data_IF_521888113841
#
_entry.id   IF_521888113841
#
_cell.length_a   1.000
_cell.length_b   1.000
_cell.length_c   1.000
_cell.angle_alpha   90.00
_cell.angle_beta   90.00
_cell.angle_gamma   90.00
#
_symmetry.space_group_name_H-M   'P 1'
#
loop_
_entity.id
_entity.type
_entity.pdbx_description
1 polymer ?
#
# COMPACT_ATOMS: atom_id res chain seq x y z
N UNK A 1 12.21 -17.33 -6.29
CA UNK A 1 11.51 -16.33 -7.61
C UNK A 1 13.15 -16.25 -8.73
N UNK A 2 13.06 -15.94 -9.49
CA UNK A 2 14.06 -15.37 -10.59
C UNK A 2 13.98 -14.22 -10.75
N UNK A 3 13.67 -13.27 -10.12
CA UNK A 3 13.74 -12.21 -9.65
C UNK A 3 15.37 -11.75 -9.17
N UNK A 4 15.95 -10.57 -9.28
CA UNK A 4 16.82 -10.31 -8.46
C UNK A 4 16.75 -9.09 -7.84
N UNK A 5 16.74 -9.22 -6.67
CA UNK A 5 16.82 -7.83 -5.79
C UNK A 5 18.17 -8.00 -4.43
N UNK A 6 18.30 -6.51 -4.25
CA UNK A 6 19.70 -6.13 -3.29
C UNK A 6 20.00 -7.16 -2.58
N UNK A 7 18.97 -7.95 -1.51
CA UNK A 7 19.83 -9.22 -0.96
C UNK A 7 19.98 -10.71 -1.81
N UNK A 8 19.74 -10.81 -3.46
CA UNK A 8 19.66 -11.94 -4.12
C UNK A 8 18.39 -12.04 -4.54
N UNK A 9 18.06 -13.37 -4.73
CA UNK A 9 16.60 -13.66 -5.35
C UNK A 9 15.44 -14.24 -4.13
N UNK A 10 14.38 -13.82 -4.70
CA UNK A 10 13.17 -13.91 -2.93
C UNK A 10 13.60 -15.28 -3.13
N UNK A 11 12.73 -15.62 -1.85
CA UNK A 11 12.92 -16.99 -1.33
C UNK A 11 12.21 -16.77 -0.06
N UNK A 12 11.16 -17.75 0.00
CA UNK A 12 10.49 -18.42 1.40
C UNK A 12 10.09 -19.82 1.42
N UNK A 13 9.43 -19.95 3.14
CA UNK A 13 8.64 -21.45 2.56
C UNK A 13 7.51 -21.22 3.00
N UNK A 14 6.83 -22.49 3.02
CA UNK A 14 5.16 -23.12 3.64
C UNK A 14 5.83 -24.45 4.05
N UNK A 15 5.20 -24.57 5.29
CA UNK A 15 4.99 -26.03 6.28
C UNK A 15 4.16 -27.02 4.62
N UNK A 16 4.92 -28.19 4.83
CA UNK A 16 4.53 -29.45 4.19
C UNK A 16 3.52 -29.74 4.21
N UNK A 17 3.23 -30.18 5.26
CA UNK A 17 1.33 -30.57 5.41
C UNK A 17 0.38 -29.58 4.86
N UNK A 18 1.13 -28.22 4.66
CA UNK A 18 0.04 -27.12 4.20
C UNK A 18 -0.25 -27.32 2.74
N UNK A 19 0.96 -27.52 2.24
CA UNK A 19 1.24 -27.92 0.77
C UNK A 19 0.68 -28.93 0.29
N UNK A 20 0.96 -30.52 1.02
CA UNK A 20 -0.43 -31.20 0.78
C UNK A 20 -1.83 -31.60 1.34
N UNK A 21 -2.23 -30.49 1.92
CA UNK A 21 -3.68 -30.01 2.76
C UNK A 21 -4.58 -29.69 1.40
N UNK A 22 -5.20 -30.83 0.30
CA UNK A 22 -6.04 -30.00 -0.52
C UNK A 22 -7.09 -29.06 -0.23
N UNK A 23 -7.29 -28.55 1.05
CA UNK A 23 -8.09 -28.00 1.47
C UNK A 23 -7.24 -26.45 1.94
N UNK A 24 -6.36 -26.70 1.93
CA UNK A 24 -5.59 -25.26 1.45
C UNK A 24 -5.69 -24.70 0.29
N UNK A 25 -5.69 -25.50 -0.59
CA UNK A 25 -6.05 -24.58 -2.02
C UNK A 25 -4.53 -24.26 -2.64
N UNK A 26 -3.32 -24.50 -2.33
CA UNK A 26 -2.45 -24.31 -2.63
C UNK A 26 -2.08 -24.38 -4.40
N UNK A 27 -1.50 -23.54 -5.13
CA UNK A 27 -1.41 -23.57 -6.42
C UNK A 27 -0.41 -23.30 -7.32
N UNK A 28 -0.01 -23.87 -8.25
CA UNK A 28 0.90 -23.52 -8.77
C UNK A 28 0.28 -23.00 -10.30
N UNK A 29 -0.02 -21.18 -10.06
CA UNK A 29 -0.83 -20.80 -11.61
C UNK A 29 0.08 -20.01 -12.22
N UNK A 30 -0.64 -20.44 -13.71
CA UNK A 30 0.30 -19.55 -15.09
C UNK A 30 -1.01 -18.77 -15.61
N UNK A 31 -2.21 -18.56 -15.17
CA UNK A 31 -3.59 -17.53 -15.53
C UNK A 31 -3.87 -17.21 -14.20
N UNK A 32 -4.54 -15.61 -14.57
CA UNK A 32 -5.01 -14.94 -13.83
C UNK A 32 -6.37 -14.50 -14.07
N UNK A 33 -7.30 -14.62 -13.88
CA UNK A 33 -8.62 -14.35 -14.85
C UNK A 33 -8.47 -14.54 -16.05
N UNK A 34 -8.35 -15.99 -16.12
CA UNK A 34 -8.66 -16.31 -17.78
C UNK A 34 -6.97 -15.98 -18.75
N UNK A 35 -6.61 -15.59 -18.30
CA UNK A 35 -5.32 -14.42 -19.60
C UNK A 35 -4.13 -15.00 -18.66
N UNK A 36 -3.06 -15.30 -19.51
CA UNK A 36 -1.84 -15.80 -19.16
C UNK A 36 -1.11 -14.86 -18.01
N UNK A 37 -0.41 -14.61 -17.12
CA UNK A 37 0.44 -13.89 -16.40
C UNK A 37 1.03 -12.63 -16.83
N UNK A 38 0.45 -11.87 -16.31
CA UNK A 38 1.57 -10.52 -16.74
C UNK A 38 2.33 -10.77 -15.59
N UNK A 39 3.96 -10.28 -16.30
CA UNK A 39 4.84 -10.31 -15.75
C UNK A 39 5.50 -9.55 -14.47
N UNK A 40 4.40 -8.71 -13.99
CA UNK A 40 3.94 -7.84 -12.39
C UNK A 40 3.35 -8.92 -11.44
N UNK A 41 3.04 -10.19 -11.92
CA UNK A 41 2.20 -10.98 -11.38
C UNK A 41 2.53 -12.56 -11.30
N UNK A 42 4.17 -12.40 -11.50
CA UNK A 42 5.03 -13.59 -11.72
C UNK A 42 4.86 -14.54 -13.76
N UNK A 43 4.53 -13.90 -14.08
CA UNK A 43 4.91 -14.87 -15.64
C UNK A 43 6.25 -15.38 -15.64
N UNK A 44 6.16 -16.92 -16.12
CA UNK A 44 5.07 -17.38 -16.80
C UNK A 44 4.07 -18.28 -15.67
N UNK A 45 4.71 -18.30 -14.33
CA UNK A 45 4.27 -19.33 -13.51
C UNK A 45 4.92 -18.85 -11.65
N UNK A 46 3.55 -18.61 -10.86
CA UNK A 46 3.84 -18.01 -9.16
C UNK A 46 3.26 -19.54 -8.34
N UNK A 47 3.75 -19.39 -7.04
CA UNK A 47 2.80 -20.15 -6.11
C UNK A 47 1.65 -18.48 -6.07
N UNK A 48 0.36 -19.53 -5.64
CA UNK A 48 -0.82 -19.00 -5.13
C UNK A 48 -0.94 -19.88 -3.88
N UNK A 49 -0.84 -19.02 -2.30
CA UNK A 49 -1.11 -19.53 -0.79
C UNK A 49 -2.47 -18.47 -0.34
N UNK A 50 -3.83 -19.65 -0.76
CA UNK A 50 -5.00 -19.11 -0.12
C UNK A 50 -4.70 -18.27 1.16
N UNK A 51 -5.56 -17.53 1.82
CA UNK A 51 -5.54 -17.84 3.26
C UNK A 51 -4.61 -17.04 3.66
N UNK A 52 -3.12 -16.84 3.50
CA UNK A 52 -1.60 -16.43 3.17
C UNK A 52 -1.11 -15.18 3.15
N UNK A 53 -0.38 -14.46 3.95
CA UNK A 53 0.41 -13.42 3.31
C UNK A 53 0.63 -13.38 1.99
N UNK A 54 0.48 -12.12 1.27
CA UNK A 54 1.28 -12.03 -0.55
C UNK A 54 2.93 -12.77 -0.33
N UNK A 55 3.75 -12.63 0.40
CA UNK A 55 4.88 -12.62 0.33
C UNK A 55 5.15 -14.25 0.51
N UNK A 56 4.20 -15.05 0.81
CA UNK A 56 4.42 -16.41 0.98
C UNK A 56 4.09 -17.42 -0.90
N UNK A 57 3.28 -15.90 -1.42
CA UNK A 57 3.09 -16.77 -2.78
C UNK A 57 4.09 -16.04 -3.86
N UNK A 58 5.08 -17.05 -3.70
CA UNK A 58 5.90 -16.58 -4.28
C UNK A 58 6.03 -16.24 -6.44
N UNK A 59 6.49 -15.28 -6.59
CA UNK A 59 6.30 -14.92 -7.91
C UNK A 59 7.54 -15.44 -9.16
N UNK A 60 7.71 -15.67 -10.33
CA UNK A 60 8.65 -16.09 -11.11
C UNK A 60 8.97 -17.13 -10.12
N UNK A 61 8.32 -18.31 -10.03
CA UNK A 61 8.34 -19.72 -9.75
C UNK A 61 10.20 -20.11 -10.65
N UNK A 62 11.05 -20.70 -9.46
CA UNK A 62 12.41 -21.09 -10.58
C UNK A 62 12.63 -22.46 -9.50
N UNK A 63 12.25 -22.69 -8.73
CA UNK A 63 12.40 -23.98 -7.16
C UNK A 63 11.70 -24.01 -6.55
N UNK A 64 11.43 -25.45 -6.38
CA UNK A 64 10.94 -25.54 -4.98
C UNK A 64 11.88 -26.95 -4.47
N UNK A 65 12.33 -26.53 -3.05
CA UNK A 65 13.38 -27.56 -2.55
C UNK A 65 12.14 -28.29 -0.84
N UNK A 66 12.27 -29.65 -0.90
CA UNK A 66 12.00 -30.05 0.18
C UNK A 66 13.21 -30.51 1.35
N UNK A 67 12.77 -29.75 2.63
CA UNK A 67 13.66 -29.31 3.35
C UNK A 67 13.16 -29.61 4.34
N UNK A 68 13.77 -30.20 5.56
CA UNK A 68 13.48 -30.13 7.21
C UNK A 68 13.40 -29.19 8.53
N UNK A 69 13.76 -28.07 7.39
CA UNK A 69 13.69 -26.86 8.17
C UNK A 69 13.35 -25.38 7.69
N UNK A 70 13.13 -24.55 7.86
CA UNK A 70 12.27 -23.13 7.18
C UNK A 70 13.09 -22.13 6.23
N UNK A 71 12.93 -21.89 5.53
CA UNK A 71 14.01 -21.44 4.69
C UNK A 71 15.18 -20.28 5.43
N UNK A 72 16.26 -20.78 4.79
CA UNK A 72 17.49 -19.83 5.81
C UNK A 72 17.45 -18.58 4.71
N UNK A 73 16.27 -17.96 2.92
CA UNK A 73 16.74 -17.09 2.93
C UNK A 73 16.30 -15.61 3.41
N UNK A 74 16.98 -15.16 2.62
CA UNK A 74 17.35 -13.55 3.14
C UNK A 74 15.79 -12.47 3.70
N UNK A 75 15.25 -12.99 2.29
CA UNK A 75 13.66 -12.58 2.66
C UNK A 75 12.50 -12.91 3.51
N UNK A 76 12.42 -14.46 3.70
CA UNK A 76 12.07 -15.31 5.00
C UNK A 76 12.05 -14.84 6.30
N UNK A 77 13.66 -14.30 6.49
CA UNK A 77 14.11 -14.17 7.89
C UNK A 77 14.23 -12.47 8.08
N UNK A 78 14.34 -11.26 7.27
CA UNK A 78 14.28 -10.22 7.77
C UNK A 78 13.11 -9.72 7.06
N UNK A 79 12.25 -9.84 6.75
CA UNK A 79 11.00 -9.80 6.15
C UNK A 79 9.66 -10.19 6.14
N UNK A 80 8.70 -9.90 6.33
CA UNK A 80 7.19 -10.89 6.45
C UNK A 80 7.08 -11.08 8.10
N UNK A 81 7.28 -10.65 8.70
CA UNK A 81 7.44 -11.01 10.40
C UNK A 81 6.52 -9.89 11.31
N UNK A 82 5.48 -10.21 11.90
CA UNK A 82 5.12 -9.22 13.52
C UNK A 82 6.15 -9.55 14.56
N UNK A 83 7.16 -8.60 14.72
CA UNK A 83 8.05 -8.45 15.70
C UNK A 83 6.49 -7.94 16.91
N UNK A 84 7.12 -8.06 18.64
CA UNK A 84 6.52 -7.89 19.83
C UNK A 84 6.50 -6.43 20.06
N UNK A 85 5.54 -5.85 20.10
CA UNK A 85 4.91 -4.18 20.10
C UNK A 85 6.41 -3.43 21.24
N UNK A 86 6.77 -3.98 22.26
CA UNK A 86 8.57 -3.50 22.77
C UNK A 86 9.73 -3.64 21.74
N UNK A 87 9.66 -4.52 20.68
CA UNK A 87 10.84 -4.12 19.95
C UNK A 87 10.86 -2.82 19.06
N UNK A 88 11.75 -2.05 19.41
CA UNK A 88 12.18 -1.13 18.59
C UNK A 88 12.74 -0.98 17.18
N UNK A 89 12.68 0.00 16.12
CA UNK A 89 13.41 -0.48 14.93
C UNK A 89 15.04 -0.31 14.98
N UNK A 90 15.53 0.34 16.50
CA UNK A 90 16.93 0.12 16.79
C UNK A 90 16.86 -1.30 17.69
N UNK A 91 16.39 -1.95 18.42
CA UNK A 91 16.29 -3.18 18.95
C UNK A 91 16.79 -4.30 17.65
N UNK A 92 15.87 -4.00 16.89
CA UNK A 92 15.75 -4.90 15.39
C UNK A 92 16.78 -5.08 14.73
N UNK A 93 17.53 -3.80 14.52
CA UNK A 93 18.16 -3.44 14.19
C UNK A 93 19.72 -4.25 14.70
N UNK A 94 20.00 -3.71 15.80
CA UNK A 94 21.29 -4.10 16.83
C UNK A 94 21.06 -5.84 16.45
N UNK A 95 20.45 -6.14 16.86
CA UNK A 95 20.02 -7.63 17.19
C UNK A 95 19.13 -8.73 16.72
N UNK A 96 19.71 -9.57 15.08
CA UNK A 96 19.57 -10.70 14.34
C UNK A 96 18.78 -11.70 14.88
N UNK A 97 18.43 -11.68 16.40
CA UNK A 97 17.73 -12.87 16.99
C UNK A 97 16.36 -12.46 16.99
N UNK A 98 15.93 -11.24 16.68
CA UNK A 98 14.51 -10.98 16.19
C UNK A 98 13.99 -11.30 15.18
N UNK A 99 14.60 -11.47 13.77
CA UNK A 99 14.32 -11.80 12.74
C UNK A 99 14.33 -13.39 12.96
N UNK A 100 15.18 -14.48 13.52
CA UNK A 100 15.11 -15.54 13.61
C UNK A 100 14.45 -16.73 14.20
N UNK A 101 13.38 -15.95 15.16
CA UNK A 101 12.38 -16.94 15.59
C UNK A 101 10.86 -16.63 14.59
N UNK A 102 10.63 -18.07 14.50
CA UNK A 102 9.85 -18.32 13.70
C UNK A 102 8.13 -18.09 14.34
N UNK A 103 8.22 -17.97 15.43
CA UNK A 103 6.85 -17.89 16.39
C UNK A 103 6.43 -15.85 15.76
N UNK A 104 7.61 -15.22 15.13
CA UNK A 104 7.09 -13.96 14.38
C UNK A 104 7.05 -14.26 13.12
N UNK A 105 7.47 -14.77 12.41
CA UNK A 105 7.06 -15.47 10.97
C UNK A 105 5.54 -15.19 10.57
N UNK A 106 4.98 -14.19 9.78
CA UNK A 106 3.50 -14.13 9.20
C UNK A 106 3.32 -15.54 8.40
N UNK A 107 2.75 -16.24 8.27
CA UNK A 107 1.73 -17.14 7.08
C UNK A 107 0.26 -16.42 7.05
N UNK A 108 -0.72 -16.96 7.99
CA UNK A 108 -1.73 -17.18 7.68
C UNK A 108 -2.08 -15.65 7.66
N UNK A 109 -2.86 -14.94 7.56
CA UNK A 109 -3.97 -13.66 7.50
C UNK A 109 -4.52 -13.59 9.41
N UNK A 110 -4.42 -12.78 9.54
CA UNK A 110 -5.55 -12.46 10.91
C UNK A 110 -6.91 -11.86 10.01
N UNK A 111 -7.96 -11.89 11.25
CA UNK A 111 -8.85 -10.90 10.77
C UNK A 111 -9.01 -9.70 10.56
N UNK A 112 -9.53 -9.15 9.72
CA UNK A 112 -9.26 -7.01 9.39
C UNK A 112 -11.14 -7.05 8.48
N UNK A 113 -11.67 -6.08 8.65
CA UNK A 113 -12.30 -5.65 8.14
C UNK A 113 -12.23 -3.76 7.77
N UNK A 114 -12.54 -3.07 6.87
CA UNK A 114 -12.30 -1.75 6.27
C UNK A 114 -13.83 -0.93 5.45
N UNK A 115 -14.06 -0.15 5.94
CA UNK A 115 -15.15 0.43 5.17
C UNK A 115 -14.50 1.33 4.09
N UNK A 116 -15.61 1.03 2.85
CA UNK A 116 -15.36 1.75 1.62
C UNK A 116 -16.33 2.85 1.55
N UNK A 117 -17.28 2.50 1.57
CA UNK A 117 -18.19 3.85 1.70
C UNK A 117 -19.02 3.90 3.12
N UNK A 118 -18.68 4.99 3.42
CA UNK A 118 -18.56 6.53 2.60
C UNK A 118 -17.13 6.79 2.05
N UNK A 119 -17.08 7.06 1.11
CA UNK A 119 -15.87 7.36 0.52
C UNK A 119 -14.89 8.89 1.19
N UNK A 120 -13.20 8.49 1.47
CA UNK A 120 -12.24 9.65 2.19
C UNK A 120 -13.16 10.98 1.57
N UNK A 121 -13.50 11.85 2.52
CA UNK A 121 -13.99 13.45 1.60
C UNK A 121 -15.43 13.61 1.11
N UNK A 122 -15.89 12.34 1.12
CA UNK A 122 -17.52 12.18 0.82
C UNK A 122 -18.19 12.92 1.37
N UNK A 123 -19.05 13.86 1.18
CA UNK A 123 -19.77 14.68 1.93
C UNK A 123 -21.47 14.87 1.51
N UNK A 124 -21.85 14.58 2.62
CA UNK A 124 -23.47 14.27 2.82
C UNK A 124 -24.22 15.20 2.63
N UNK A 125 -25.08 15.89 2.31
CA UNK A 125 -26.06 16.98 2.17
C UNK A 125 -27.18 16.43 2.87
N UNK A 126 -27.45 16.98 4.18
CA UNK A 126 -28.66 16.38 5.04
C UNK A 126 -29.80 16.38 4.36
N UNK A 127 -29.80 18.01 4.50
CA UNK A 127 -31.49 18.41 3.43
C UNK A 127 -31.66 17.80 2.71
N UNK A 128 -31.06 17.01 1.77
CA UNK A 128 -31.03 16.44 0.40
C UNK A 128 -31.38 14.52 0.31
N UNK A 129 -30.45 14.66 2.11
CA UNK A 129 -30.01 12.55 1.94
C UNK A 129 -31.25 12.34 2.00
N UNK A 130 -31.23 11.03 1.60
CA UNK A 130 -32.16 10.36 2.06
C UNK A 130 -32.41 9.65 3.51
N UNK A 131 -33.25 9.02 4.12
CA UNK A 131 -33.58 8.56 5.44
C UNK A 131 -32.67 7.62 6.26
N UNK A 132 -31.65 6.83 5.21
CA UNK A 132 -30.68 6.08 5.51
C UNK A 132 -29.62 6.12 4.49
N UNK A 133 -28.50 5.84 5.22
CA UNK A 133 -27.31 5.97 4.04
C UNK A 133 -26.81 4.40 4.04
N UNK A 134 -26.51 3.63 3.02
CA UNK A 134 -25.87 2.22 3.40
C UNK A 134 -24.44 2.55 3.59
N UNK A 135 -23.50 2.29 4.51
CA UNK A 135 -22.00 2.19 5.11
C UNK A 135 -21.68 0.52 4.47
N UNK A 136 -21.20 0.35 3.60
CA UNK A 136 -20.06 -0.88 3.09
C UNK A 136 -18.83 -0.66 2.71
N UNK A 137 -18.40 -2.13 2.95
CA UNK A 137 -16.98 -2.49 3.07
C UNK A 137 -16.88 -3.88 2.82
N UNK A 138 -15.15 -4.44 2.80
CA UNK A 138 -14.91 -5.49 2.52
C UNK A 138 -14.48 -6.42 4.10
N UNK A 139 -14.38 -7.39 3.98
CA UNK A 139 -13.80 -8.15 5.29
C UNK A 139 -13.26 -9.42 5.02
N UNK A 140 -12.07 -9.82 5.92
CA UNK A 140 -11.26 -10.92 5.22
C UNK A 140 -10.93 -11.39 6.63
N UNK A 141 -10.35 -13.11 6.48
CA UNK A 141 -9.50 -13.70 7.48
C UNK A 141 -7.95 -14.88 6.37
N UNK A 142 -7.24 -14.92 7.47
CA UNK A 142 -6.74 -15.77 7.14
C UNK A 142 -7.00 -17.33 7.38
N UNK A 143 -6.06 -18.41 6.58
CA UNK A 143 -6.05 -19.78 7.03
C UNK A 143 -7.42 -20.39 6.37
N UNK A 144 -8.19 -19.80 5.59
CA UNK A 144 -9.25 -20.13 5.14
C UNK A 144 -10.28 -20.53 6.01
N UNK A 145 -10.60 -19.36 7.13
CA UNK A 145 -11.98 -19.35 7.87
C UNK A 145 -13.05 -17.90 7.24
N UNK A 146 -13.64 -18.81 8.23
CA UNK A 146 -15.38 -17.69 7.20
C UNK A 146 -15.09 -16.70 8.32
N UNK A 147 -15.57 -15.23 8.25
CA UNK A 147 -15.84 -14.20 8.57
C UNK A 147 -17.32 -14.59 9.01
N UNK A 148 -17.59 -14.83 10.35
CA UNK A 148 -18.46 -14.93 10.59
C UNK A 148 -19.64 -13.45 10.63
N UNK A 149 -19.49 -12.52 11.41
CA UNK A 149 -19.85 -11.40 12.26
C UNK A 149 -19.14 -10.26 11.20
N UNK A 150 -19.78 -8.96 10.90
CA UNK A 150 -19.90 -7.75 10.40
C UNK A 150 -20.27 -6.69 11.52
N UNK A 151 -19.56 -6.11 12.33
CA UNK A 151 -19.95 -4.97 13.52
C UNK A 151 -20.11 -3.79 13.46
N UNK A 152 -20.74 -2.75 13.16
CA UNK A 152 -20.97 -1.31 13.18
C UNK A 152 -20.93 -0.67 14.46
N UNK A 153 -20.31 0.59 15.00
CA UNK A 153 -20.62 1.30 16.24
C UNK A 153 -20.67 2.88 15.78
N UNK A 154 -21.22 3.26 16.18
CA UNK A 154 -21.50 5.13 15.86
C UNK A 154 -21.41 5.48 17.10
N UNK A 155 -20.93 4.81 18.58
CA UNK A 155 -20.88 5.13 20.24
C UNK A 155 -19.90 4.96 20.53
N UNK A 156 -18.67 4.76 19.74
CA UNK A 156 -17.18 4.37 20.15
C UNK A 156 -17.11 3.35 20.95
N UNK A 157 -18.05 2.63 20.48
CA UNK A 157 -18.09 0.84 20.41
C UNK A 157 -18.66 0.54 21.58
N UNK A 158 -19.61 1.23 22.33
CA UNK A 158 -20.26 0.83 23.24
C UNK A 158 -21.71 -0.22 23.01
N UNK A 159 -22.24 -0.28 21.96
CA UNK A 159 -23.05 -0.63 21.33
C UNK A 159 -22.85 -0.79 19.63
N UNK A 160 -23.29 -2.18 18.86
CA UNK A 160 -22.79 -2.76 17.86
C UNK A 160 -24.43 -3.06 16.72
N UNK A 161 -24.07 -2.34 16.05
CA UNK A 161 -24.60 -3.05 14.92
C UNK A 161 -24.23 -4.07 13.89
N UNK A 162 -25.20 -5.30 13.77
CA UNK A 162 -24.48 -6.50 12.75
C UNK A 162 -24.95 -6.10 11.35
N UNK A 163 -23.73 -6.04 10.52
CA UNK A 163 -24.02 -5.68 9.24
C UNK A 163 -24.43 -7.06 8.56
N UNK A 164 -24.86 -6.96 7.27
CA UNK A 164 -25.24 -8.15 6.35
C UNK A 164 -23.98 -8.60 5.40
N UNK A 165 -23.76 -9.50 4.76
CA UNK A 165 -22.12 -10.01 4.39
C UNK A 165 -22.94 -11.23 3.03
N UNK A 166 -22.41 -10.20 2.46
CA UNK A 166 -22.13 -11.17 0.69
C UNK A 166 -21.34 -11.82 0.81
N UNK A 167 -20.90 -13.38 0.95
CA UNK A 167 -19.82 -14.33 0.39
C UNK A 167 -19.98 -14.47 -1.12
N UNK A 168 -19.52 -14.06 -2.28
CA UNK A 168 -18.97 -14.24 -3.63
C UNK A 168 -18.61 -15.56 -3.68
N UNK A 169 -17.53 -16.45 -2.85
CA UNK A 169 -17.23 -17.36 -2.71
C UNK A 169 -18.01 -18.76 -2.81
N UNK A 170 -19.30 -18.32 -2.37
CA UNK A 170 -20.58 -19.53 -1.70
C UNK A 170 -20.92 -19.34 -3.47
N UNK A 171 -20.94 -18.63 -4.00
CA UNK A 171 -21.46 -18.72 -5.54
C UNK A 171 -20.77 -19.65 -6.67
N UNK A 172 -19.20 -19.65 -5.74
CA UNK A 172 -18.39 -20.63 -7.04
C UNK A 172 -18.44 -22.02 -6.37
N UNK A 173 -18.78 -22.21 -4.70
CA UNK A 173 -19.26 -23.67 -3.91
C UNK A 173 -20.61 -24.23 -4.60
N UNK A 174 -21.50 -23.53 -4.90
CA UNK A 174 -22.33 -23.79 -5.50
C UNK A 174 -22.44 -24.12 -7.14
N UNK A 175 -21.14 -23.86 -8.18
CA UNK A 175 -20.85 -23.75 -9.34
C UNK A 175 -20.66 -25.26 -9.63
N UNK A 176 -20.74 -26.15 -10.34
CA UNK A 176 -20.17 -27.36 -11.20
C UNK A 176 -19.75 -27.16 -12.69
N UNK A 177 -18.45 -26.77 -12.94
CA UNK A 177 -17.80 -26.93 -14.36
C UNK A 177 -16.36 -26.55 -14.51
N UNK A 178 -16.23 -25.91 -15.44
CA UNK A 178 -14.80 -25.83 -15.23
C UNK A 178 -14.57 -23.87 -16.17
N UNK A 179 -13.87 -23.47 -15.79
CA UNK A 179 -13.60 -22.24 -15.84
C UNK A 179 -11.97 -21.64 -16.17
N UNK A 180 -11.78 -21.11 -17.63
CA UNK A 180 -10.40 -21.00 -18.39
C UNK A 180 -9.75 -22.17 -18.54
N UNK A 181 -10.38 -23.58 -18.64
CA UNK A 181 -9.81 -24.99 -19.16
C UNK A 181 -9.03 -25.65 -17.54
N UNK A 182 -9.75 -25.65 -16.38
CA UNK A 182 -9.59 -25.64 -15.14
C UNK A 182 -10.93 -25.74 -14.66
N UNK A 183 -10.90 -27.23 -13.79
CA UNK A 183 -12.36 -27.34 -12.64
C UNK A 183 -12.48 -26.04 -11.83
N UNK A 184 -13.63 -25.80 -11.32
CA UNK A 184 -14.07 -25.45 -10.46
C UNK A 184 -14.35 -26.29 -9.18
N UNK A 185 -13.32 -26.72 -7.94
CA UNK A 185 -13.77 -27.46 -7.78
C UNK A 185 -13.42 -26.83 -5.68
N UNK A 186 -14.73 -26.47 -5.73
CA UNK A 186 -14.81 -25.86 -4.65
C UNK A 186 -16.26 -26.16 -3.54
N UNK A 187 -17.00 -27.04 -3.99
CA UNK A 187 -18.21 -27.69 -3.89
C UNK A 187 -18.24 -28.30 -2.57
N UNK A 188 -16.62 -28.98 -2.17
CA UNK A 188 -16.21 -30.28 -1.49
C UNK A 188 -15.75 -29.33 -0.04
N UNK A 189 -15.34 -28.11 0.32
CA UNK A 189 -14.41 -27.23 0.90
C UNK A 189 -15.54 -26.72 1.27
N UNK A 190 -14.66 -26.53 3.34
CA UNK A 190 -15.29 -25.52 4.12
C UNK A 190 -15.00 -24.04 3.90
N UNK A 191 -13.27 -24.26 3.64
CA UNK A 191 -12.52 -23.07 3.73
C UNK A 191 -13.22 -22.00 2.81
N UNK A 192 -12.87 -20.73 3.32
CA UNK A 192 -12.74 -19.46 2.95
C UNK A 192 -11.58 -18.70 1.86
N UNK A 193 -11.39 -18.28 0.95
CA UNK A 193 -10.14 -18.18 0.47
C UNK A 193 -10.53 -16.82 0.19
N UNK A 194 -11.79 -16.19 -0.23
CA UNK A 194 -11.78 -14.95 -0.75
C UNK A 194 -12.15 -14.06 0.43
N UNK A 195 -12.09 -12.88 0.58
CA UNK A 195 -12.60 -11.82 0.62
C UNK A 195 -14.30 -12.25 0.95
N UNK A 196 -14.96 -11.25 1.89
CA UNK A 196 -16.82 -11.08 1.73
C UNK A 196 -16.97 -10.01 1.75
N UNK A 197 -18.05 -9.25 0.94
CA UNK A 197 -18.48 -7.93 1.31
C UNK A 197 -19.52 -7.61 2.09
N UNK A 198 -19.77 -6.70 3.04
CA UNK A 198 -20.35 -6.47 3.71
C UNK A 198 -21.27 -4.87 3.66
N UNK A 199 -22.54 -4.92 3.83
CA UNK A 199 -23.37 -3.51 4.09
C UNK A 199 -24.34 -3.08 5.31
N UNK A 200 -24.90 -2.12 5.75
CA UNK A 200 -25.65 -1.92 6.68
C UNK A 200 -26.21 -0.53 6.64
N UNK A 201 -27.45 -0.42 6.36
CA UNK A 201 -28.45 0.57 6.24
C UNK A 201 -28.34 1.50 7.42
N UNK A 202 -27.89 3.05 7.75
CA UNK A 202 -27.62 3.64 8.99
C UNK A 202 -28.70 4.58 8.68
N UNK A 203 -30.11 5.03 9.88
CA UNK A 203 -30.66 6.36 9.57
C UNK A 203 -29.27 7.39 9.39
N UNK A 204 -29.56 8.36 8.35
CA UNK A 204 -28.65 9.81 8.19
C UNK A 204 -29.06 10.31 10.14
N UNK A 205 -29.93 10.56 10.48
CA UNK A 205 -29.59 11.18 11.83
C UNK A 205 -29.08 10.07 12.93
N UNK A 206 -29.02 9.44 13.03
CA UNK A 206 -27.52 8.47 13.39
C UNK A 206 -26.23 8.81 13.40
N UNK A 207 -25.78 9.25 12.05
CA UNK A 207 -24.56 9.39 11.63
C UNK A 207 -24.59 10.81 11.79
N UNK A 208 -25.62 11.55 12.01
CA UNK A 208 -25.81 13.22 12.40
C UNK A 208 -25.26 13.55 13.22
N UNK A 209 -26.05 12.44 14.74
CA UNK A 209 -25.26 12.29 16.17
C UNK A 209 -23.99 11.69 16.41
N UNK A 210 -23.36 11.41 15.31
CA UNK A 210 -22.23 10.55 15.29
C UNK A 210 -21.00 11.04 15.45
N UNK A 211 -20.18 11.09 15.73
CA UNK A 211 -18.51 11.43 15.62
C UNK A 211 -17.59 10.57 14.55
N UNK A 212 -17.93 9.33 14.29
CA UNK A 212 -17.19 8.14 13.85
C UNK A 212 -18.26 6.98 13.35
N UNK A 213 -17.96 6.24 12.72
CA UNK A 213 -18.22 4.79 12.07
C UNK A 213 -17.11 3.97 12.43
N UNK A 214 -16.95 2.89 13.35
CA UNK A 214 -15.72 1.67 13.56
C UNK A 214 -16.81 0.55 13.11
N UNK A 215 -15.90 -0.39 12.20
CA UNK A 215 -16.31 -0.87 12.30
C UNK A 215 -15.42 -2.54 12.48
N UNK A 216 -15.03 -3.58 12.90
CA UNK A 216 -14.95 -4.75 13.53
C UNK A 216 -15.32 -5.92 12.71
N UNK A 217 -14.58 -7.06 12.65
CA UNK A 217 -14.94 -8.24 12.46
C UNK A 217 -14.62 -9.60 12.75
N UNK A 218 -15.66 -10.41 13.25
CA UNK A 218 -14.93 -11.78 13.76
C UNK A 218 -15.01 -12.97 12.87
N UNK A 219 -14.18 -13.98 13.00
CA UNK A 219 -14.12 -15.05 12.22
C UNK A 219 -14.48 -16.26 13.01
N UNK A 220 -14.92 -17.30 12.20
CA UNK A 220 -15.40 -18.85 13.12
C UNK A 220 -14.46 -19.53 13.96
N UNK A 221 -13.05 -19.20 14.02
CA UNK A 221 -12.61 -19.05 15.58
C UNK A 221 -12.65 -18.42 16.37
N UNK A 222 -13.62 -17.09 16.27
CA UNK A 222 -13.89 -15.53 17.40
C UNK A 222 -13.11 -15.63 17.34
N UNK A 223 -11.89 -15.30 16.52
CA UNK A 223 -10.74 -14.30 16.67
C UNK A 223 -11.42 -13.10 16.01
N UNK A 224 -11.90 -11.58 17.23
CA UNK A 224 -12.55 -10.46 16.89
C UNK A 224 -11.34 -9.66 16.95
N UNK A 225 -11.28 -8.29 15.84
CA UNK A 225 -10.07 -7.29 15.68
C UNK A 225 -10.39 -6.41 17.08
N UNK A 226 -9.01 -6.36 17.50
CA UNK A 226 -8.29 -5.63 18.55
C UNK A 226 -8.90 -4.13 18.67
N UNK A 227 -9.30 -3.59 19.51
CA UNK A 227 -9.61 -1.96 20.00
C UNK A 227 -8.22 -1.30 19.57
N UNK A 228 -7.32 -1.89 20.37
CA UNK A 228 -6.22 -0.89 20.34
C UNK A 228 -4.91 -1.22 19.30
N UNK A 229 -4.17 -0.46 18.89
CA UNK A 229 -2.78 -0.93 17.44
C UNK A 229 -1.77 -1.80 17.98
N UNK A 230 -1.95 -2.89 17.23
CA UNK A 230 -0.56 -3.80 17.93
C UNK A 230 0.26 -3.15 17.00
N UNK A 231 1.37 -1.82 17.39
CA UNK A 231 2.41 -1.63 16.69
C UNK A 231 3.36 -2.31 16.87
N UNK A 232 4.21 -2.43 15.81
CA UNK A 232 5.62 -3.06 15.13
C UNK A 232 6.23 -2.44 14.15
N UNK A 233 7.93 -3.13 14.18
CA UNK A 233 8.40 -2.61 13.89
C UNK A 233 8.47 -2.00 11.97
N UNK A 234 7.93 -3.21 11.21
CA UNK A 234 7.11 -3.48 9.75
C UNK A 234 6.12 -2.96 9.64
N UNK A 235 4.81 -2.65 10.84
CA UNK A 235 3.57 -1.79 10.36
C UNK A 235 2.66 -3.05 9.54
N UNK A 236 3.24 -4.55 9.55
CA UNK A 236 2.56 -5.49 9.33
C UNK A 236 0.86 -5.94 9.78
N UNK A 237 0.58 -6.66 9.33
CA UNK A 237 -0.92 -7.36 9.87
C UNK A 237 -1.73 -6.13 11.16
N UNK A 238 -1.43 -4.75 10.51
CA UNK A 238 -2.42 -3.75 11.11
C UNK A 238 -3.45 -4.47 11.19
N UNK A 239 -4.68 -4.36 12.21
CA UNK A 239 -6.07 -4.77 12.27
C UNK A 239 -6.64 -3.84 13.36
N UNK A 240 -6.53 -2.84 13.66
CA UNK A 240 -7.34 -2.55 14.79
C UNK A 240 -8.70 -2.26 14.23
N UNK A 241 -9.67 -1.73 14.85
CA UNK A 241 -10.87 -1.05 13.97
C UNK A 241 -10.89 -0.50 13.58
N UNK A 242 -11.24 -0.32 12.21
CA UNK A 242 -11.45 0.66 11.23
C UNK A 242 -12.40 1.73 11.72
N UNK A 243 -11.87 2.97 11.38
CA UNK A 243 -12.70 4.00 11.66
C UNK A 243 -12.59 5.16 10.86
N UNK A 244 -13.19 5.35 10.36
CA UNK A 244 -13.85 6.85 9.31
C UNK A 244 -14.67 8.01 10.70
N UNK A 245 -14.06 8.70 10.41
CA UNK A 245 -14.99 9.88 10.97
C UNK A 245 -15.58 11.03 10.76
N UNK A 246 -16.67 11.21 11.29
CA UNK A 246 -17.68 12.11 10.66
C UNK A 246 -17.56 14.02 11.52
N UNK A 247 -17.48 14.69 10.69
CA UNK A 247 -17.46 16.17 10.73
C UNK A 247 -19.32 16.23 10.31
N UNK A 248 -19.56 17.05 11.02
CA UNK A 248 -21.11 17.93 10.93
C UNK A 248 -20.79 19.69 10.61
N UNK A 249 -20.94 20.33 9.62
CA UNK A 249 -20.29 21.74 9.31
C UNK A 249 -21.47 21.98 8.49
N UNK A 250 -22.49 22.97 8.79
CA UNK A 250 -23.63 23.94 7.84
C UNK A 250 -24.69 22.71 6.96
N UNK A 251 -25.02 21.86 7.93
CA UNK A 251 -25.64 21.16 7.23
C UNK A 251 -25.04 19.86 6.37
N UNK A 252 -23.80 19.44 5.92
CA UNK A 252 -23.40 18.53 5.74
C UNK A 252 -22.07 17.27 6.58
N UNK A 253 -22.30 16.48 6.20
CA UNK A 253 -21.83 15.42 7.03
C UNK A 253 -20.50 14.98 6.26
N UNK A 254 -19.31 15.14 6.24
CA UNK A 254 -18.09 15.06 5.84
C UNK A 254 -17.60 13.96 6.33
N UNK A 255 -16.70 12.68 5.85
CA UNK A 255 -16.25 11.60 5.96
C UNK A 255 -14.65 11.28 5.82
N UNK A 256 -13.93 11.67 6.66
CA UNK A 256 -12.84 10.95 6.90
C UNK A 256 -12.10 9.65 7.35
N UNK A 257 -11.48 8.95 6.04
CA UNK A 257 -11.10 7.85 6.33
C UNK A 257 -9.57 8.38 7.41
N UNK A 258 -8.81 7.22 7.46
CA UNK A 258 -7.73 7.07 8.48
C UNK A 258 -6.40 7.81 7.63
N UNK A 259 -5.95 7.49 6.53
CA UNK A 259 -5.04 7.94 5.63
C UNK A 259 -5.58 7.89 4.17
N UNK A 260 -4.66 8.80 3.71
CA UNK A 260 -4.78 8.48 1.71
C UNK A 260 -3.33 7.70 1.43
N UNK A 261 -3.83 6.81 0.44
CA UNK A 261 -2.51 5.68 0.17
C UNK A 261 -1.32 6.51 -0.39
N UNK A 262 -1.48 7.85 -1.24
CA UNK A 262 -0.47 8.40 -2.05
C UNK A 262 -0.14 9.98 -1.72
N UNK A 263 -1.54 10.12 -0.65
CA UNK A 263 -1.38 11.99 -0.21
C UNK A 263 -1.50 12.21 1.08
N UNK A 264 -0.81 13.30 1.29
CA UNK A 264 -1.31 13.61 2.64
C UNK A 264 -3.11 13.74 2.84
N UNK A 265 -3.45 13.32 4.05
CA UNK A 265 -4.90 13.18 4.06
C UNK A 265 -5.76 12.25 4.92
N UNK A 266 -6.48 12.37 5.39
CA UNK A 266 -7.54 11.58 6.53
C UNK A 266 -7.88 11.74 7.94
N UNK A 267 -8.15 11.61 8.94
CA UNK A 267 -8.09 12.43 10.32
C UNK A 267 -7.02 12.04 10.61
N UNK A 268 -5.94 10.99 10.77
CA UNK A 268 -5.08 10.79 11.23
C UNK A 268 -4.03 11.73 11.34
N UNK A 269 -3.47 12.08 9.86
CA UNK A 269 -3.28 13.24 9.78
C UNK A 269 -3.48 14.60 9.97
N UNK A 270 -4.57 14.87 10.02
CA UNK A 270 -5.56 16.08 10.94
C UNK A 270 -5.48 16.06 12.61
N UNK A 271 -4.90 14.64 13.10
CA UNK A 271 -5.25 14.66 14.37
C UNK A 271 -3.78 14.72 14.89
N UNK A 272 -2.49 14.15 13.95
CA UNK A 272 -1.46 14.64 13.80
C UNK A 272 -0.78 15.84 13.82
N UNK A 273 -1.65 16.66 13.35
CA UNK A 273 -1.18 18.46 13.05
C UNK A 273 -1.85 19.34 14.56
N UNK A 274 -3.01 18.43 14.86
CA UNK A 274 -3.44 19.15 16.04
C UNK A 274 -2.73 18.70 17.62
N UNK A 275 -1.77 17.95 17.05
CA UNK A 275 -0.65 17.40 18.16
C UNK A 275 -1.46 16.49 19.22
N UNK A 276 -2.33 15.70 18.31
CA UNK A 276 -3.05 14.06 18.81
C UNK A 276 -1.95 13.19 19.29
N UNK A 277 -1.80 12.13 20.05
CA UNK A 277 -1.08 10.78 19.92
C UNK A 277 -2.31 9.98 19.50
N UNK A 278 -1.77 9.49 18.60
CA UNK A 278 -2.69 8.33 17.65
C UNK A 278 -1.94 7.27 18.34
N UNK A 279 -1.32 6.72 19.63
CA UNK A 279 -0.63 5.61 20.06
C UNK A 279 -1.43 5.81 21.39
N UNK A 280 -2.15 6.77 21.75
CA UNK A 280 -2.58 7.19 23.43
C UNK A 280 -4.00 6.25 23.29
N UNK A 281 -4.14 5.12 22.50
CA UNK A 281 -5.23 3.72 22.76
C UNK A 281 -6.69 4.85 22.38
N UNK A 282 -6.91 6.29 21.95
CA UNK A 282 -7.82 6.90 22.05
C UNK A 282 -8.17 7.63 20.73
N UNK A 283 -7.17 7.01 19.81
CA UNK A 283 -7.23 7.68 18.36
C UNK A 283 -6.75 9.58 18.86
N UNK A 284 -5.74 9.53 19.30
CA UNK A 284 -5.47 11.21 19.56
C UNK A 284 -6.46 11.61 20.05
N UNK A 285 -7.53 11.47 20.33
CA UNK A 285 -8.57 12.24 21.38
C UNK A 285 -8.16 12.23 22.98
N UNK A 286 -8.01 13.74 23.28
CA UNK A 286 -7.37 14.02 24.27
C UNK A 286 -8.41 13.04 25.59
N UNK A 287 -8.22 12.73 26.56
CA UNK A 287 -8.77 12.26 28.31
C UNK A 287 -9.64 13.12 28.89
N UNK A 288 -10.53 13.43 29.54
CA UNK A 288 -10.79 14.58 30.34
C UNK A 288 -10.26 13.95 31.64
N UNK A 289 -9.38 14.86 32.36
CA UNK A 289 -8.78 14.56 33.50
C UNK A 289 -7.25 14.59 33.00
N UNK A 290 -6.52 14.29 32.14
CA UNK A 290 -5.32 14.45 31.49
C UNK A 290 -5.00 15.31 31.23
N UNK A 291 -3.26 16.34 32.02
CA UNK A 291 -2.81 17.25 31.14
C UNK A 291 -2.25 16.47 29.50
N UNK A 292 -2.46 17.56 28.84
CA UNK A 292 -1.92 17.53 27.65
C UNK A 292 -0.16 16.74 27.87
N UNK A 293 0.10 15.34 27.32
CA UNK A 293 1.30 14.69 27.15
C UNK A 293 2.14 15.94 26.50
N UNK A 294 3.15 15.87 27.60
CA UNK A 294 4.09 17.74 26.90
C UNK A 294 4.66 16.94 25.65
N UNK A 295 4.54 18.36 24.92
CA UNK A 295 5.47 18.31 23.87
C UNK A 295 6.81 18.17 23.29
N UNK A 296 6.84 16.43 23.46
CA UNK A 296 8.69 16.52 21.90
C UNK A 296 7.17 17.57 20.86
N UNK A 297 7.78 18.94 20.76
CA UNK A 297 7.62 19.22 19.37
C UNK A 297 8.00 18.14 18.34
N UNK A 298 7.89 17.80 17.59
CA UNK A 298 8.42 17.08 16.69
C UNK A 298 9.26 17.80 15.69
N UNK A 299 10.86 17.51 16.39
CA UNK A 299 11.48 18.53 15.87
C UNK A 299 11.73 18.09 14.42
N UNK A 300 11.50 19.60 13.63
CA UNK A 300 11.64 19.48 12.08
C UNK A 300 13.25 18.71 11.92
N UNK A 301 13.00 17.70 11.45
CA UNK A 301 14.41 16.73 10.96
C UNK A 301 14.95 17.58 9.88
N UNK A 302 16.26 18.72 10.45
CA UNK A 302 17.18 19.12 9.23
C UNK A 302 17.45 18.31 8.43
N UNK A 303 17.48 18.37 6.87
CA UNK A 303 17.41 17.53 6.34
C UNK A 303 18.82 17.61 5.54
N UNK A 304 19.31 18.74 6.12
CA UNK A 304 20.82 19.92 5.60
C UNK A 304 21.82 19.04 5.96
N UNK A 305 22.98 18.96 5.40
CA UNK A 305 24.16 19.18 6.00
C UNK A 305 24.87 20.81 6.94
N UNK A 306 25.13 20.11 8.08
CA UNK A 306 25.32 21.73 8.94
C UNK A 306 26.70 22.16 8.14
N UNK A 307 26.40 23.65 7.70
CA UNK A 307 27.65 24.40 7.24
C UNK A 307 28.04 24.22 6.14
N UNK A 308 26.84 23.44 5.21
CA UNK A 308 26.76 23.96 3.34
C UNK A 308 26.46 24.61 2.94
N UNK A 309 26.97 25.40 2.17
CA UNK A 309 26.29 26.47 1.74
C UNK A 309 26.04 27.20 -0.02
N UNK A 310 26.94 25.71 -0.31
CA UNK A 310 26.77 25.41 -1.61
C UNK A 310 26.13 25.47 -2.51
N UNK A 311 25.71 26.21 -3.31
CA UNK A 311 24.39 27.00 -4.29
C UNK A 311 24.08 25.92 -5.58
N UNK A 312 23.35 25.19 -6.13
CA UNK A 312 23.60 24.49 -7.33
C UNK A 312 22.74 24.79 -8.26
N UNK A 313 23.19 25.15 -9.68
CA UNK A 313 22.33 26.08 -10.94
C UNK A 313 21.64 24.76 -11.11
N UNK A 314 20.60 24.62 -12.22
CA UNK A 314 19.91 24.04 -12.58
C UNK A 314 20.32 23.01 -13.96
N UNK A 315 21.50 23.81 -14.15
CA UNK A 315 22.35 23.00 -15.32
C UNK A 315 23.19 21.89 -15.11
N UNK A 316 23.53 22.36 -13.58
CA UNK A 316 24.64 21.41 -13.21
C UNK A 316 23.75 20.07 -12.52
N UNK A 317 23.01 20.70 -11.65
CA UNK A 317 21.68 19.20 -11.47
C UNK A 317 21.87 18.46 -12.77
N UNK A 318 21.04 19.11 -14.50
CA UNK A 318 21.10 18.30 -15.30
C UNK A 318 21.92 17.58 -15.65
N UNK A 319 23.63 17.91 -15.48
CA UNK A 319 24.38 17.14 -16.13
C UNK A 319 24.59 15.42 -15.27
N UNK A 320 24.37 16.03 -14.53
CA UNK A 320 24.22 14.62 -12.77
C UNK A 320 23.08 13.49 -13.76
N UNK A 321 22.06 13.95 -14.66
CA UNK A 321 21.04 12.65 -15.02
C UNK A 321 21.76 11.56 -15.66
N UNK A 322 22.48 11.82 -16.44
CA UNK A 322 23.50 10.67 -17.38
C UNK A 322 24.57 10.32 -16.66
N UNK A 323 25.30 10.67 -15.86
CA UNK A 323 26.13 10.24 -14.95
C UNK A 323 26.82 9.00 -14.40
N UNK A 324 25.46 8.40 -14.15
CA UNK A 324 25.45 7.43 -12.89
C UNK A 324 25.86 7.93 -11.67
N UNK A 325 25.22 9.30 -11.51
CA UNK A 325 25.21 10.29 -9.99
C UNK A 325 24.15 10.58 -10.28
N UNK A 326 22.85 9.87 -9.34
CA UNK A 326 21.39 10.71 -9.68
C UNK A 326 21.21 11.52 -8.22
N UNK A 327 21.64 12.95 -8.82
CA UNK A 327 21.07 13.90 -8.18
C UNK A 327 19.81 14.41 -8.14
N UNK A 328 19.01 14.43 -6.93
CA UNK A 328 18.08 15.21 -6.70
C UNK A 328 17.59 16.00 -5.70
N UNK A 329 16.12 16.76 -5.78
CA UNK A 329 15.80 17.59 -4.87
C UNK A 329 14.35 17.18 -3.95
N UNK A 330 14.82 18.04 -2.32
CA UNK A 330 13.63 17.64 -1.45
C UNK A 330 13.96 18.83 -1.31
N UNK A 331 12.49 19.60 -0.95
CA UNK A 331 12.41 20.73 -0.73
C UNK A 331 13.21 22.15 -0.66
N UNK A 332 13.56 21.93 -2.53
CA UNK A 332 14.67 22.48 -2.73
C UNK A 332 16.21 22.61 -2.62
N UNK A 333 16.28 21.63 -1.64
CA UNK A 333 17.82 20.99 -1.59
C UNK A 333 18.43 20.14 -2.35
N UNK A 334 19.59 19.92 -2.57
CA UNK A 334 19.84 18.83 -3.76
C UNK A 334 20.88 17.55 -3.08
N UNK A 335 20.34 16.11 -3.12
CA UNK A 335 20.81 15.50 -2.34
C UNK A 335 21.53 14.37 -3.75
N UNK A 336 23.18 13.86 -3.74
CA UNK A 336 23.57 12.57 -4.43
C UNK A 336 23.14 11.38 -3.36
N UNK A 337 22.21 10.46 -4.37
CA UNK A 337 21.73 9.22 -4.44
C UNK A 337 23.02 8.41 -4.55
N UNK A 338 24.10 8.14 -4.88
CA UNK A 338 24.86 7.41 -5.73
C UNK A 338 25.76 6.41 -4.10
N UNK A 339 25.93 6.70 -3.49
CA UNK A 339 26.34 5.51 -2.30
C UNK A 339 25.11 4.96 -1.33
N UNK A 340 23.89 5.61 -1.95
CA UNK A 340 22.97 4.92 -0.91
C UNK A 340 22.00 3.94 -2.06
N UNK A 341 22.42 3.68 -3.46
CA UNK A 341 21.80 3.07 -4.35
C UNK A 341 21.39 1.46 -4.14
N UNK A 342 22.60 0.99 -3.41
CA UNK A 342 22.63 -0.49 -2.78
C UNK A 342 21.67 -0.50 -2.04
N UNK A 343 21.96 0.47 -1.08
CA UNK A 343 20.95 0.11 0.39
C UNK A 343 19.82 0.27 0.54
N UNK A 344 19.09 1.15 -0.54
CA UNK A 344 17.73 2.04 -1.08
C UNK A 344 16.56 0.47 -0.76
N UNK A 345 15.71 0.68 0.27
CA UNK A 345 15.12 -0.45 0.29
C UNK A 345 14.00 -0.69 -0.71
N UNK A 346 13.70 0.05 -1.86
CA UNK A 346 13.01 0.44 -2.81
C UNK A 346 13.95 0.04 -4.18
N UNK A 347 14.74 -0.31 -3.48
CA UNK A 347 16.05 -0.79 -5.02
C UNK A 347 16.40 0.48 -5.79
N UNK A 348 17.69 0.20 -6.19
CA UNK A 348 18.45 1.54 -6.48
C UNK A 348 17.55 2.27 -8.07
N UNK A 349 16.97 1.76 -8.73
CA UNK A 349 16.08 2.18 -9.68
C UNK A 349 15.42 3.60 -9.62
N UNK A 350 14.87 2.81 -8.35
CA UNK A 350 14.03 4.46 -7.28
C UNK A 350 14.37 5.69 -7.72
N UNK A 351 15.74 5.66 -6.87
CA UNK A 351 17.00 6.77 -6.85
C UNK A 351 16.76 7.32 -8.35
N UNK A 352 17.39 6.65 -9.29
CA UNK A 352 17.58 6.50 -10.52
C UNK A 352 17.01 7.18 -11.28
N UNK A 353 15.92 6.77 -11.14
CA UNK A 353 14.23 7.82 -12.09
C UNK A 353 14.50 9.35 -12.16
N UNK A 354 14.20 9.41 -10.29
CA UNK A 354 14.24 10.89 -9.70
C UNK A 354 15.59 11.77 -9.61
N UNK A 355 16.94 10.89 -10.61
CA UNK A 355 17.38 11.90 -11.01
C UNK A 355 17.41 13.11 -11.65
N UNK A 356 17.64 14.88 -11.39
CA UNK A 356 17.71 16.05 -11.90
C UNK A 356 16.13 16.39 -11.66
N UNK A 357 15.36 15.28 -11.10
CA UNK A 357 14.02 15.89 -10.46
C UNK A 357 13.65 16.24 -9.12
N UNK A 358 12.79 17.27 -9.13
CA UNK A 358 11.97 17.37 -7.64
C UNK A 358 11.22 16.51 -7.26
N UNK A 359 11.61 15.90 -6.32
CA UNK A 359 10.99 14.67 -5.78
C UNK A 359 10.27 14.93 -4.16
N UNK A 360 10.17 16.20 -3.91
CA UNK A 360 9.72 16.63 -2.47
C UNK A 360 8.65 15.60 -2.06
N UNK A 361 7.19 15.73 -3.01
CA UNK A 361 6.25 15.41 -2.56
C UNK A 361 6.10 13.74 -2.34
N UNK A 362 6.92 12.84 -3.44
CA UNK A 362 7.16 11.24 -3.22
C UNK A 362 7.63 11.11 -2.53
N UNK A 363 8.86 12.11 -1.93
CA UNK A 363 9.62 11.51 -0.82
C UNK A 363 9.14 11.77 0.48
N UNK A 364 8.48 12.85 0.62
CA UNK A 364 7.82 12.77 1.90
C UNK A 364 6.57 12.32 2.16
N UNK A 365 5.93 11.78 1.24
CA UNK A 365 4.85 10.87 1.47
C UNK A 365 4.88 9.05 1.81
N UNK A 366 5.99 8.97 1.12
CA UNK A 366 6.36 7.11 1.75
C UNK A 366 7.86 6.76 1.99
N UNK A 367 8.35 7.96 2.37
CA UNK A 367 10.11 8.06 3.48
C UNK A 367 9.49 8.45 4.93
N UNK A 368 9.91 7.26 5.59
CA UNK A 368 9.75 7.69 6.99
C UNK A 368 10.93 8.54 8.00
N UNK A 369 10.73 9.29 9.28
CA UNK A 369 11.43 10.10 9.76
C UNK A 369 12.69 9.33 10.15
N UNK A 370 13.38 8.11 10.47
CA UNK A 370 14.35 7.94 10.05
C UNK A 370 15.32 7.71 8.71
N UNK A 371 14.23 7.84 7.49
CA UNK A 371 15.49 7.64 6.48
C UNK A 371 15.62 9.62 6.55
N UNK A 372 14.72 10.67 6.87
CA UNK A 372 14.66 11.91 6.77
C UNK A 372 16.30 12.17 7.41
N UNK A 373 16.33 11.66 8.92
CA UNK A 373 17.59 11.63 9.73
C UNK A 373 18.93 11.11 8.84
N UNK A 374 19.16 10.36 7.75
CA UNK A 374 19.76 10.31 7.18
C UNK A 374 20.06 11.01 5.74
N UNK A 375 19.63 11.74 5.68
CA UNK A 375 19.46 13.01 4.29
C UNK A 375 20.72 13.78 4.46
N UNK A 376 20.95 14.20 5.69
CA UNK A 376 22.62 15.19 5.78
C UNK A 376 23.30 14.47 5.40
N UNK A 377 23.55 12.90 5.42
CA UNK A 377 24.68 12.68 4.91
C UNK A 377 24.79 12.55 3.35
N UNK A 378 23.69 12.53 2.61
CA UNK A 378 24.08 12.75 0.79
C UNK A 378 23.72 14.36 0.58
N UNK A 379 23.15 15.08 1.52
CA UNK A 379 23.15 16.75 1.00
C UNK A 379 24.49 17.45 0.63
N UNK A 380 24.16 17.79 -0.91
CA UNK A 380 25.81 18.64 -1.50
C UNK A 380 25.18 20.16 -1.38
N UNK A 381 24.20 20.30 -1.64
CA UNK A 381 23.84 22.10 -1.35
C UNK A 381 22.64 21.78 -1.73
N UNK A 382 22.30 23.51 -1.60
CA UNK A 382 20.79 24.30 -2.13
C UNK A 382 20.65 24.42 -3.52
N UNK A 383 19.58 24.72 -4.18
CA UNK A 383 19.22 25.10 -5.37
C UNK A 383 19.18 26.74 -5.46
N UNK A 384 19.81 27.11 -6.35
CA UNK A 384 19.69 28.26 -6.78
C UNK A 384 18.27 29.22 -7.01
N UNK A 385 18.12 30.04 -6.31
CA UNK A 385 16.77 31.03 -6.26
C UNK A 385 16.07 31.22 -7.99
N UNK A 386 16.89 31.18 -8.59
CA UNK A 386 16.77 31.33 -10.30
C UNK A 386 16.34 30.07 -10.88
N UNK A 387 17.12 28.66 -10.70
CA UNK A 387 16.69 27.70 -10.63
C UNK A 387 15.16 26.98 -10.17
N UNK A 388 15.05 27.33 -9.07
CA UNK A 388 14.25 27.16 -8.06
C UNK A 388 12.56 27.87 -8.66
N UNK A 389 12.56 29.00 -9.63
CA UNK A 389 11.80 30.17 -10.10
C UNK A 389 11.44 29.26 -11.60
N UNK A 390 12.28 28.77 -12.31
CA UNK A 390 12.39 28.09 -13.18
C UNK A 390 11.33 26.76 -13.39
N UNK A 391 11.88 25.86 -11.90
CA UNK A 391 10.57 24.69 -11.48
C UNK A 391 9.80 25.25 -11.43
N UNK A 392 9.15 26.19 -10.58
CA UNK A 392 8.16 26.60 -10.11
C UNK A 392 6.88 27.27 -11.33
N UNK A 393 7.83 28.35 -12.17
CA UNK A 393 6.74 28.49 -12.93
C UNK A 393 6.65 27.86 -14.48
N UNK A 394 7.61 26.77 -14.21
CA UNK A 394 7.82 25.61 -14.89
C UNK A 394 6.42 24.18 -15.04
N UNK A 395 5.69 24.37 -13.95
CA UNK A 395 4.49 23.56 -13.47
C UNK A 395 4.67 22.21 -13.95
N UNK A 396 5.97 21.32 -13.88
CA UNK A 396 5.59 20.41 -14.24
C UNK A 396 5.23 19.15 -15.97
N UNK A 397 6.00 20.57 -16.76
CA UNK A 397 5.15 20.07 -18.06
C UNK A 397 6.53 21.10 -19.03
N UNK A 398 7.47 20.61 -18.92
CA UNK A 398 8.50 20.26 -20.07
C UNK A 398 7.49 19.61 -21.53
N UNK A 399 6.81 20.63 -22.31
CA UNK A 399 6.69 19.98 -23.08
C UNK A 399 7.28 19.69 -24.19
N UNK A 400 7.51 18.60 -24.77
CA UNK A 400 8.46 18.24 -25.75
C UNK A 400 8.21 18.87 -27.28
N UNK A 401 8.32 20.08 -27.25
CA UNK A 401 7.77 20.32 -28.58
C UNK A 401 8.78 20.00 -29.73
N UNK A 402 9.36 18.70 -29.79
CA UNK A 402 9.76 18.14 -30.67
C UNK A 402 8.80 17.88 -31.45
N UNK A 403 8.17 17.99 -33.45
CA UNK A 403 8.02 17.55 -34.01
C UNK A 403 8.19 16.32 -34.78
N UNK A 404 9.00 15.79 -34.06
CA UNK A 404 9.65 14.17 -35.07
C UNK A 404 9.05 13.47 -34.44
N UNK A 405 8.99 12.62 -35.11
CA UNK A 405 8.67 11.19 -34.48
C UNK A 405 9.39 10.02 -33.71
N UNK A 406 9.07 9.63 -32.89
CA UNK A 406 10.14 9.38 -31.65
C UNK A 406 10.68 8.04 -32.01
N UNK A 407 11.50 7.15 -31.74
CA UNK A 407 12.00 5.90 -31.75
C UNK A 407 11.29 5.28 -30.59
N UNK A 408 11.32 6.12 -29.33
CA UNK A 408 10.78 5.05 -28.49
C UNK A 408 9.39 6.45 -27.87
N UNK A 409 8.12 5.25 -27.69
CA UNK A 409 7.30 6.11 -27.14
C UNK A 409 7.08 6.66 -25.94
N UNK A 410 7.57 6.06 -24.45
CA UNK A 410 7.27 6.53 -22.99
C UNK A 410 9.00 7.19 -23.05
N UNK A 411 8.96 8.34 -22.35
CA UNK A 411 10.14 8.52 -21.68
C UNK A 411 9.76 8.86 -20.33
N UNK A 412 10.93 8.65 -19.02
CA UNK A 412 11.32 8.48 -18.14
C UNK A 412 11.22 9.71 -17.19
N UNK A 413 10.75 10.65 -18.09
CA UNK A 413 10.81 12.48 -17.75
C UNK A 413 10.01 13.11 -17.99
N UNK A 414 8.99 12.77 -19.40
CA UNK A 414 8.03 13.77 -20.16
C UNK A 414 6.47 12.83 -19.94
N UNK A 415 5.68 13.35 -19.57
CA UNK A 415 4.52 13.00 -19.86
C UNK A 415 3.80 12.90 -21.77
N UNK A 416 3.81 11.71 -22.57
CA UNK A 416 3.31 11.35 -24.07
C UNK A 416 2.28 10.84 -23.86
N UNK A 417 2.18 12.37 -24.65
CA UNK A 417 -0.31 12.39 -24.96
C UNK A 417 -0.01 11.30 -26.23
N UNK A 418 -0.92 10.47 -26.02
CA UNK A 418 -1.91 9.36 -26.63
C UNK A 418 -3.25 8.94 -26.66
N UNK A 419 -3.89 8.82 -27.73
CA UNK A 419 -4.71 8.20 -27.97
C UNK A 419 -5.28 6.95 -27.28
N UNK A 420 -6.27 6.81 -26.29
CA UNK A 420 -7.23 5.89 -26.07
C UNK A 420 -7.82 4.92 -27.36
N UNK A 421 -7.18 3.52 -28.03
CA UNK A 421 -8.07 3.25 -28.94
C UNK A 421 -9.36 2.38 -29.05
N UNK A 422 -9.23 1.53 -27.92
CA UNK A 422 -9.72 0.54 -27.19
C UNK A 422 -9.88 0.62 -25.61
N UNK A 423 -11.37 0.15 -25.47
CA UNK A 423 -11.71 -0.22 -23.91
C UNK A 423 -12.27 -1.46 -24.26
N UNK A 424 -11.31 -2.89 -23.49
CA UNK A 424 -11.94 -4.28 -23.66
C UNK A 424 -12.28 -4.50 -21.88
N UNK A 425 -13.76 -5.13 -21.76
CA UNK A 425 -14.38 -5.12 -20.61
C UNK A 425 -13.10 -6.89 -20.13
N UNK A 426 -12.79 -6.91 -19.45
CA UNK A 426 -12.39 -8.46 -18.91
C UNK A 426 -13.35 -9.21 -17.87
N UNK A 427 -14.08 -8.41 -16.34
CA UNK A 427 -14.57 -8.63 -15.90
C UNK A 427 -15.06 -7.04 -15.03
N UNK A 428 -16.65 -7.65 -13.95
CA UNK A 428 -16.57 -5.99 -13.33
C UNK A 428 -16.04 -5.45 -13.02
N UNK A 429 -15.10 -5.45 -12.50
CA UNK A 429 -13.67 -4.42 -12.15
C UNK A 429 -12.54 -4.27 -13.08
N UNK A 430 -12.32 -5.10 -13.84
CA UNK A 430 -11.08 -5.08 -14.33
C UNK A 430 -11.19 -5.00 -16.15
N UNK A 431 -10.84 -4.22 -16.51
CA UNK A 431 -10.74 -3.36 -17.87
C UNK A 431 -9.00 -2.99 -18.67
N UNK A 432 -9.05 -3.92 -19.78
CA UNK A 432 -7.95 -3.75 -20.45
C UNK A 432 -8.04 -2.11 -21.42
N UNK A 433 -6.98 -1.13 -21.28
CA UNK A 433 -6.86 -0.33 -22.34
C UNK A 433 -6.43 -0.80 -23.52
N UNK A 434 -6.28 0.03 -25.04
CA UNK A 434 -4.81 0.11 -25.57
C UNK A 434 -4.91 1.60 -26.21
N UNK A 435 -3.81 2.13 -26.14
CA UNK A 435 -3.60 3.44 -26.68
C UNK A 435 -2.53 2.93 -27.58
N UNK A 436 -2.55 3.78 -28.87
CA UNK A 436 -2.22 3.92 -29.97
C UNK A 436 -0.63 4.93 -30.26
N UNK A 437 0.68 4.38 -30.58
CA UNK A 437 2.22 5.31 -30.22
C UNK A 437 1.66 5.61 -31.66
N UNK A 438 2.75 7.04 -32.04
CA UNK A 438 3.04 7.69 -32.74
C UNK A 438 3.01 7.35 -33.94
N UNK A 439 3.74 5.84 -33.94
CA UNK A 439 3.69 5.37 -35.71
C UNK A 439 4.36 3.90 -35.24
N UNK A 440 3.96 3.19 -36.31
CA UNK A 440 3.18 1.73 -36.33
C UNK A 440 4.98 0.43 -35.95
N UNK A 441 6.39 1.85 -36.11
CA UNK A 441 7.25 0.51 -35.70
C UNK A 441 8.03 1.63 -34.34
N UNK A 442 7.21 2.31 -33.77
CA UNK A 442 7.46 2.98 -32.17
C UNK A 442 7.48 1.80 -31.28
N UNK A 443 8.42 1.89 -30.47
CA UNK A 443 8.59 0.88 -29.46
C UNK A 443 7.98 1.55 -27.92
N UNK A 444 7.43 1.05 -27.35
CA UNK A 444 7.08 1.38 -25.92
C UNK A 444 7.86 2.31 -25.19
N UNK A 445 9.03 1.75 -25.19
CA UNK A 445 10.07 2.16 -24.25
C UNK A 445 10.73 1.25 -22.76
N UNK A 446 9.17 0.58 -21.97
CA UNK A 446 8.54 0.64 -21.30
C UNK A 446 9.02 -1.36 -21.07
N UNK A 447 10.00 -2.17 -20.41
CA UNK A 447 9.98 -3.61 -20.30
C UNK A 447 8.53 -3.86 -19.34
N UNK A 448 8.09 -5.43 -20.17
CA UNK A 448 6.93 -5.91 -19.72
C UNK A 448 7.44 -5.97 -17.85
N UNK A 449 6.03 -5.56 -17.27
CA UNK A 449 6.17 -6.17 -15.96
C UNK A 449 6.55 -4.45 -14.94
N UNK A 450 6.50 -3.37 -15.67
CA UNK A 450 6.48 -1.93 -15.11
C UNK A 450 5.34 -1.12 -15.03
N UNK A 451 4.98 -0.36 -14.03
CA UNK A 451 4.27 0.09 -14.38
C UNK A 451 4.13 1.56 -14.82
N UNK A 452 3.22 2.31 -15.46
CA UNK A 452 3.16 2.98 -16.34
C UNK A 452 2.09 4.51 -15.63
N UNK A 453 2.70 5.62 -15.17
CA UNK A 453 1.15 6.70 -14.62
C UNK A 453 0.26 7.33 -16.33
N UNK A 454 -0.89 6.99 -15.65
CA UNK A 454 -2.12 7.44 -16.72
C UNK A 454 -2.50 8.75 -16.10
N UNK A 455 -2.44 10.02 -16.82
CA UNK A 455 -3.08 11.55 -16.47
C UNK A 455 -4.68 11.06 -17.35
N UNK A 456 -5.38 11.27 -17.38
CA UNK A 456 -6.88 11.68 -18.14
C UNK A 456 -7.78 12.59 -18.24
#
# INVERSE_FOLDING_TARGET
GADVLPNGHYGTSIKLNWALDFNRGILLAHKMNGEPLRPDHGRPLRVVVPGQIGGRSVKWLKRLILTDSPSTNWYHINDNRLLPTMVSPEMASEDPKWWRDDRYAIFDLNVNSSVVYPENNEELVIASAPSTYTVKGYAYSGGGRRITRVEISLDKGRSWHLAHIDYAEDKYRNFEGDLFGGKVDMYWRETCFCWSFWSLDIPVSDLQASDAILVRAMDESLAVQPRDMYWSVLGMMNNPWFRVTITNENGRLKFEHPTHPTKTGGWMERVKKAGGDLANGYWGETVQGEAPAQQESAKEINMRREGLSRLIELQELKDHVSNGEPWFIVNGEVYDGTEFLRDHPGGAQSIISSAGMDVSEEFLAIHSETARIMMPGYHIGTLSTSALAVLQDNGLEEQNNSTEPRKTFLQSRYWSKTTLVRKKIVSSDSRIFTFELEHPKQTLGLPVGRHLMIKV
#
